data_IF_718009014495
#
_entry.id   IF_718009014495
#
_cell.length_a   1.000
_cell.length_b   1.000
_cell.length_c   1.000
_cell.angle_alpha   90.00
_cell.angle_beta   90.00
_cell.angle_gamma   90.00
#
_symmetry.space_group_name_H-M   'P 1'
#
loop_
_entity.id
_entity.type
_entity.pdbx_description
1 polymer ?
#
# COMPACT_ATOMS: atom_id res chain seq x y z
N UNK A 1 9.07 -25.02 -4.44
CA UNK A 1 7.83 -24.68 -4.15
C UNK A 1 7.20 -24.72 -5.50
N UNK A 2 5.83 -25.28 -5.52
CA UNK A 2 5.19 -25.24 -6.58
C UNK A 2 3.71 -23.98 -6.29
N UNK A 3 2.65 -23.60 -7.46
CA UNK A 3 1.90 -22.54 -7.45
C UNK A 3 0.63 -23.44 -6.58
N UNK A 4 0.83 -24.50 -6.36
CA UNK A 4 -0.99 -25.13 -5.73
C UNK A 4 -0.13 -25.24 -4.43
N UNK A 5 0.99 -25.47 -4.11
CA UNK A 5 1.44 -25.60 -2.68
C UNK A 5 1.57 -24.40 -1.88
N UNK A 6 1.85 -23.12 -2.37
CA UNK A 6 1.87 -21.56 -2.41
C UNK A 6 0.61 -21.67 -2.27
N UNK A 7 -0.67 -21.76 -2.50
CA UNK A 7 -2.27 -21.38 -2.32
C UNK A 7 -2.41 -21.82 -1.62
N UNK A 8 -2.34 -23.32 -1.66
CA UNK A 8 -2.98 -24.56 -0.20
C UNK A 8 -2.49 -23.71 1.41
N UNK A 9 -0.85 -23.22 1.34
CA UNK A 9 -0.01 -22.53 1.92
C UNK A 9 -0.92 -21.07 2.41
N UNK A 10 -1.37 -20.35 1.63
CA UNK A 10 -1.63 -19.29 2.27
C UNK A 10 -3.42 -19.86 2.52
N UNK A 11 -4.36 -20.64 2.37
CA UNK A 11 -5.76 -21.29 1.92
C UNK A 11 -5.52 -21.87 3.81
N UNK A 12 -4.41 -21.95 4.13
CA UNK A 12 -4.59 -22.81 5.90
C UNK A 12 -4.53 -21.00 6.88
N UNK A 13 -4.16 -19.75 6.23
CA UNK A 13 -4.64 -18.50 7.16
C UNK A 13 -5.78 -18.26 7.33
N UNK A 14 -6.35 -18.57 8.48
CA UNK A 14 -7.66 -17.79 8.71
C UNK A 14 -8.26 -16.68 8.39
N UNK A 15 -9.64 -16.71 7.54
CA UNK A 15 -10.48 -15.44 7.25
C UNK A 15 -9.50 -15.10 5.47
N UNK A 16 -8.79 -15.68 4.87
CA UNK A 16 -8.00 -15.30 3.65
C UNK A 16 -9.25 -16.33 2.32
N UNK A 17 -9.16 -15.77 1.31
CA UNK A 17 -10.20 -16.40 0.11
C UNK A 17 -8.98 -16.38 -0.55
N UNK A 18 -8.80 -17.29 -1.29
CA UNK A 18 -7.50 -17.80 -2.17
C UNK A 18 -8.29 -18.53 -3.21
N UNK A 19 -7.81 -18.10 -4.41
CA UNK A 19 -8.02 -18.57 -6.05
C UNK A 19 -6.50 -18.47 -6.55
N UNK A 20 -6.01 -19.45 -7.46
CA UNK A 20 -4.61 -19.86 -8.24
C UNK A 20 -5.48 -20.15 -9.85
N UNK A 21 -4.73 -19.95 -10.55
CA UNK A 21 -4.07 -20.20 -12.01
C UNK A 21 -3.25 -20.42 -12.40
N UNK A 22 -2.98 -19.93 -13.86
CA UNK A 22 -1.78 -20.64 -14.26
C UNK A 22 -0.94 -19.32 -13.99
N UNK A 23 0.24 -19.80 -13.03
CA UNK A 23 1.49 -18.83 -12.93
C UNK A 23 1.17 -17.33 -12.20
N UNK A 24 -0.53 -17.65 -11.14
CA UNK A 24 -1.20 -16.34 -10.36
C UNK A 24 -1.41 -17.24 -9.09
N UNK A 25 -1.39 -16.95 -8.23
CA UNK A 25 -2.28 -16.70 -7.03
C UNK A 25 -2.82 -15.11 -6.37
N UNK A 26 -4.20 -15.27 -6.41
CA UNK A 26 -4.89 -14.16 -5.41
C UNK A 26 -5.59 -14.46 -4.22
N UNK A 27 -4.79 -13.75 -3.45
CA UNK A 27 -5.65 -13.29 -1.95
C UNK A 27 -6.06 -12.75 -1.85
N UNK A 28 -7.70 -12.67 -1.54
CA UNK A 28 -8.19 -11.42 -1.38
C UNK A 28 -8.57 -11.78 0.56
N UNK A 29 -8.74 -10.51 0.99
CA UNK A 29 -8.25 -10.95 2.22
C UNK A 29 -10.18 -9.45 2.96
N UNK A 30 -10.72 -10.35 3.54
CA UNK A 30 -11.97 -9.51 3.08
C UNK A 30 -11.92 -8.41 4.45
N UNK A 31 -11.19 -8.30 5.04
CA UNK A 31 -11.07 -7.56 6.59
C UNK A 31 -10.76 -6.30 5.83
N UNK A 32 -9.52 -6.13 5.04
CA UNK A 32 -8.72 -4.94 4.46
C UNK A 32 -9.91 -4.11 2.72
N UNK A 33 -10.66 -5.53 2.57
CA UNK A 33 -11.29 -5.32 1.55
C UNK A 33 -10.32 -5.48 -0.02
N UNK A 34 -9.10 -5.75 0.15
CA UNK A 34 -8.52 -5.60 -1.13
C UNK A 34 -7.76 -6.84 -1.27
N UNK A 35 -7.25 -7.13 -2.44
CA UNK A 35 -6.79 -8.61 -2.82
C UNK A 35 -5.36 -8.77 -3.33
N UNK A 36 -4.06 -9.42 -2.66
CA UNK A 36 -3.06 -9.42 -2.96
C UNK A 36 -2.90 -10.07 -4.31
N UNK A 37 -2.16 -9.55 -5.47
CA UNK A 37 -1.83 -10.79 -6.76
C UNK A 37 -0.66 -10.86 -7.18
N UNK A 38 -0.21 -12.35 -6.62
CA UNK A 38 1.26 -12.95 -6.96
C UNK A 38 1.58 -13.57 -8.04
N UNK A 39 2.59 -13.25 -8.91
CA UNK A 39 2.78 -13.77 -9.90
C UNK A 39 4.38 -14.87 -9.41
N UNK A 40 3.71 -16.41 -9.35
CA UNK A 40 4.43 -17.10 -8.99
C UNK A 40 5.50 -17.14 -9.43
N UNK A 41 5.88 -16.28 -10.97
CA UNK A 41 7.59 -16.16 -10.95
C UNK A 41 8.26 -15.57 -10.05
N UNK A 42 7.56 -14.51 -9.12
CA UNK A 42 8.16 -13.58 -9.00
C UNK A 42 8.12 -13.99 -7.46
N UNK A 43 7.62 -15.26 -6.71
CA UNK A 43 7.77 -16.46 -5.15
C UNK A 43 9.10 -16.49 -5.11
N UNK A 44 10.05 -15.89 -4.57
CA UNK A 44 11.31 -16.63 -4.26
C UNK A 44 11.20 -17.58 -3.12
N UNK A 45 10.87 -17.34 -2.00
CA UNK A 45 10.03 -18.43 -0.72
C UNK A 45 9.03 -18.24 -0.42
N UNK A 46 8.48 -19.18 0.86
CA UNK A 46 7.15 -18.86 1.60
C UNK A 46 7.56 -19.77 2.72
N UNK A 47 6.88 -18.89 3.64
CA UNK A 47 7.56 -20.08 5.06
C UNK A 47 6.48 -19.88 5.91
N UNK A 48 5.87 -20.48 7.24
CA UNK A 48 5.21 -20.34 8.16
C UNK A 48 5.61 -19.50 9.05
N UNK A 49 5.16 -18.06 9.51
CA UNK A 49 5.41 -17.67 10.54
C UNK A 49 4.06 -16.95 11.71
N UNK A 50 4.07 -16.70 13.02
CA UNK A 50 3.37 -16.37 13.99
C UNK A 50 3.41 -14.88 13.85
N UNK A 51 2.47 -14.41 13.66
CA UNK A 51 2.44 -12.73 14.52
C UNK A 51 2.50 -12.76 16.09
N UNK A 52 2.82 -11.41 16.41
CA UNK A 52 3.19 -11.43 17.85
C UNK A 52 2.00 -12.05 19.03
N UNK A 53 0.60 -11.68 18.21
CA UNK A 53 -0.20 -12.46 18.65
C UNK A 53 -0.97 -14.05 18.77
N UNK A 54 0.43 -14.39 18.36
CA UNK A 54 0.42 -16.16 18.10
C UNK A 54 -0.73 -16.65 17.48
N UNK A 55 -1.03 -15.64 16.22
CA UNK A 55 -2.15 -16.26 14.93
C UNK A 55 -1.08 -16.38 13.99
N UNK A 56 -1.83 -17.46 12.79
CA UNK A 56 -0.86 -18.34 11.74
C UNK A 56 -0.94 -16.59 11.17
N UNK A 57 0.36 -17.12 10.24
CA UNK A 57 0.56 -16.09 8.89
C UNK A 57 1.45 -16.38 7.90
N UNK A 58 1.64 -16.41 6.54
CA UNK A 58 2.54 -16.68 5.64
C UNK A 58 3.81 -15.71 5.32
N UNK A 59 4.58 -15.69 5.75
CA UNK A 59 5.53 -14.61 4.97
C UNK A 59 6.46 -15.42 3.14
N UNK A 60 6.01 -14.37 2.71
CA UNK A 60 6.17 -14.64 1.32
C UNK A 60 7.23 -13.65 0.63
N UNK A 61 8.63 -14.39 0.47
CA UNK A 61 9.48 -13.35 -0.29
C UNK A 61 9.77 -13.20 -2.01
N UNK A 62 9.05 -12.15 -2.05
CA UNK A 62 9.24 -11.78 -3.46
C UNK A 62 10.22 -10.73 -4.37
N UNK A 63 10.53 -11.21 -5.27
CA UNK A 63 11.21 -11.06 -6.16
C UNK A 63 10.84 -9.63 -7.07
N UNK A 64 11.49 -8.33 -6.69
CA UNK A 64 11.18 -6.83 -7.74
C UNK A 64 12.56 -7.00 -7.98
N UNK A 65 13.07 -6.99 -9.12
CA UNK A 65 14.27 -6.47 -10.25
C UNK A 65 15.48 -6.94 -9.30
N UNK A 66 16.24 -6.77 -8.59
CA UNK A 66 17.26 -7.05 -8.03
C UNK A 66 17.03 -7.48 -6.40
N UNK A 67 16.22 -7.01 -5.93
CA UNK A 67 15.74 -6.90 -4.10
C UNK A 67 14.73 -7.88 -3.98
N UNK A 68 14.66 -8.85 -2.91
CA UNK A 68 14.26 -9.59 -2.60
C UNK A 68 13.13 -8.74 -1.29
N UNK A 69 11.71 -8.96 -1.13
CA UNK A 69 11.11 -8.07 -0.27
C UNK A 69 10.14 -9.14 0.00
N UNK A 70 9.82 -8.66 1.43
CA UNK A 70 8.91 -9.80 2.40
C UNK A 70 7.02 -9.23 1.80
N UNK A 71 6.31 -10.37 2.14
CA UNK A 71 5.03 -9.62 2.22
C UNK A 71 4.55 -11.12 3.06
N UNK A 72 3.85 -10.47 4.03
CA UNK A 72 2.96 -11.21 5.06
C UNK A 72 2.12 -10.94 5.21
N UNK A 73 0.88 -12.38 4.88
CA UNK A 73 -0.23 -12.29 5.06
C UNK A 73 -0.92 -12.75 6.33
N UNK A 74 -1.71 -12.16 6.62
CA UNK A 74 -2.05 -12.55 8.41
C UNK A 74 -3.61 -12.77 8.36
N UNK A 75 -4.58 -13.22 9.33
CA UNK A 75 -5.64 -13.30 9.13
C UNK A 75 -6.35 -12.09 8.72
N UNK A 76 -6.20 -10.87 8.78
CA UNK A 76 -7.14 -10.02 8.57
C UNK A 76 -5.96 -8.73 8.01
N UNK A 77 -4.97 -8.78 7.79
CA UNK A 77 -3.76 -8.02 7.13
C UNK A 77 -3.11 -8.19 6.13
N UNK A 78 -2.39 -7.46 5.25
CA UNK A 78 -1.19 -7.64 4.48
C UNK A 78 0.04 -6.97 5.16
N UNK A 79 1.00 -7.58 5.32
CA UNK A 79 2.20 -6.57 6.01
C UNK A 79 3.32 -6.41 4.83
N UNK A 80 3.95 -5.42 4.86
CA UNK A 80 4.79 -5.13 3.78
C UNK A 80 6.05 -4.17 4.11
N UNK A 81 7.19 -4.08 3.29
CA UNK A 81 7.83 -3.24 3.43
C UNK A 81 7.61 -2.04 2.59
N UNK A 82 7.43 -0.37 2.87
CA UNK A 82 7.50 0.68 2.36
C UNK A 82 8.41 0.85 0.99
N UNK A 83 8.15 1.38 -0.30
CA UNK A 83 8.94 2.03 -1.16
C UNK A 83 10.22 3.07 0.09
N UNK A 84 11.72 3.07 -0.68
CA UNK A 84 11.85 4.13 -0.54
C UNK A 84 11.79 5.32 -0.86
N UNK A 85 12.00 6.58 -0.39
CA UNK A 85 11.63 7.48 -0.50
C UNK A 85 12.45 8.19 -1.75
N UNK A 86 13.77 7.82 -1.78
CA UNK A 86 14.49 7.99 -2.66
C UNK A 86 14.37 7.27 -4.25
N UNK A 87 13.77 6.53 -4.27
CA UNK A 87 13.44 5.36 -5.66
C UNK A 87 11.94 6.10 -6.11
N UNK A 88 11.35 7.31 -5.42
CA UNK A 88 10.25 7.84 -6.04
C UNK A 88 10.77 9.31 -6.15
N UNK A 89 10.89 10.09 -5.32
CA UNK A 89 11.94 11.22 -5.44
C UNK A 89 12.88 12.06 -6.50
N UNK A 90 13.10 12.95 -7.48
CA UNK A 90 13.52 13.32 -7.99
C UNK A 90 15.01 13.61 -7.47
N UNK A 91 15.84 13.12 -8.28
CA UNK A 91 17.12 13.32 -7.11
C UNK A 91 18.12 14.40 -7.15
N UNK A 92 17.34 15.84 -7.97
CA UNK A 92 17.56 16.71 -7.60
C UNK A 92 16.82 17.85 -6.62
N UNK A 93 15.58 17.04 -5.67
CA UNK A 93 14.76 17.59 -5.00
C UNK A 93 15.37 17.13 -3.98
N UNK A 94 15.45 17.53 -2.57
CA UNK A 94 15.50 17.35 -1.13
C UNK A 94 14.53 17.32 -0.58
N UNK A 95 14.12 16.71 0.59
CA UNK A 95 12.87 16.64 1.31
C UNK A 95 13.00 15.58 2.47
N UNK A 96 12.97 15.99 3.71
CA UNK A 96 12.74 15.52 5.27
C UNK A 96 11.64 13.83 4.93
N UNK A 97 12.66 12.91 5.00
CA UNK A 97 11.89 11.99 4.73
C UNK A 97 11.66 11.60 6.81
N UNK A 98 10.51 11.25 7.05
CA UNK A 98 10.17 10.93 8.91
C UNK A 98 10.88 9.41 8.28
N UNK A 99 11.15 9.62 9.91
CA UNK A 99 11.53 8.12 10.56
C UNK A 99 10.75 7.04 9.77
N UNK A 100 10.48 6.09 8.71
CA UNK A 100 10.04 5.15 7.76
C UNK A 100 9.68 3.76 8.74
N UNK A 101 8.26 3.18 9.06
CA UNK A 101 8.78 1.45 9.88
C UNK A 101 9.38 0.82 8.44
N UNK A 102 9.98 -0.11 9.54
CA UNK A 102 10.68 -0.82 8.01
C UNK A 102 9.27 -1.80 7.84
N UNK A 103 8.26 -2.11 8.37
CA UNK A 103 7.73 -3.22 7.46
C UNK A 103 6.18 -2.15 8.32
N UNK A 104 4.72 -1.83 7.60
CA UNK A 104 3.43 -1.79 7.84
C UNK A 104 2.42 -2.70 7.34
N UNK A 105 1.09 -2.34 8.20
CA UNK A 105 0.42 -3.14 7.27
C UNK A 105 -0.38 -2.57 6.83
N UNK A 106 -1.48 -2.83 5.86
CA UNK A 106 -2.35 -2.51 4.90
C UNK A 106 -3.48 -1.21 5.82
N UNK A 107 -4.03 -2.24 6.78
CA UNK A 107 -4.75 -1.32 7.62
C UNK A 107 -4.52 -0.12 8.66
N UNK A 108 -3.09 -0.05 8.93
CA UNK A 108 -1.95 0.85 9.42
C UNK A 108 -1.61 1.72 8.40
N UNK A 109 -1.48 1.82 7.29
CA UNK A 109 -1.70 2.46 6.32
C UNK A 109 -2.38 3.37 5.51
N UNK A 110 -3.76 2.36 6.03
CA UNK A 110 -4.98 2.56 5.47
C UNK A 110 -5.56 3.81 6.65
N UNK A 111 -5.75 3.86 7.91
CA UNK A 111 -5.62 4.35 9.09
C UNK A 111 -5.24 6.02 9.11
N UNK A 112 -4.35 5.64 8.78
CA UNK A 112 -2.94 6.84 8.87
C UNK A 112 -3.04 7.79 7.95
N UNK A 113 -3.45 7.43 6.63
CA UNK A 113 -3.86 8.58 5.32
C UNK A 113 -5.15 8.62 5.76
N UNK A 114 -5.87 7.58 6.05
CA UNK A 114 -7.65 8.45 6.28
C UNK A 114 -7.21 9.69 7.61
N UNK A 115 -6.86 9.46 8.56
CA UNK A 115 -6.69 10.09 9.66
C UNK A 115 -6.16 11.78 9.35
N UNK A 116 -5.22 11.71 8.42
CA UNK A 116 -4.44 12.91 8.05
C UNK A 116 -5.53 13.62 7.24
N UNK A 117 -6.29 12.65 6.75
CA UNK A 117 -7.08 13.66 5.25
C UNK A 117 -8.05 13.85 5.93
N UNK A 118 -8.75 13.26 7.07
CA UNK A 118 -9.66 13.92 8.19
C UNK A 118 -9.20 15.59 8.76
N UNK A 119 -8.39 15.53 9.36
CA UNK A 119 -7.16 16.30 10.18
C UNK A 119 -6.98 17.65 9.23
N UNK A 120 -6.94 17.91 7.86
CA UNK A 120 -6.77 18.60 6.64
C UNK A 120 -7.80 19.57 6.58
N UNK A 121 -9.20 19.11 7.04
CA UNK A 121 -10.12 19.51 7.10
C UNK A 121 -10.47 20.31 8.47
N UNK A 122 -10.32 20.23 9.59
CA UNK A 122 -10.08 20.61 10.90
C UNK A 122 -9.61 21.90 11.01
N UNK A 123 -10.54 22.77 11.40
CA UNK A 123 -9.81 23.95 11.72
C UNK A 123 -8.83 24.37 13.03
N UNK A 124 -9.12 23.92 13.72
CA UNK A 124 -8.30 23.48 15.12
C UNK A 124 -7.54 22.97 15.39
N UNK A 125 -7.19 22.20 14.07
CA UNK A 125 -5.58 21.20 13.92
C UNK A 125 -4.40 22.30 13.22
N UNK A 126 -3.55 22.84 13.73
CA UNK A 126 -2.48 23.20 13.23
C UNK A 126 -1.45 22.19 12.97
N UNK A 127 -1.21 22.17 10.89
CA UNK A 127 -0.10 21.28 10.58
C UNK A 127 0.88 21.71 10.33
N UNK A 128 2.33 21.76 10.74
CA UNK A 128 3.38 22.55 10.27
C UNK A 128 3.74 22.18 8.60
N UNK A 129 3.53 22.79 7.93
CA UNK A 129 3.74 22.26 6.42
C UNK A 129 4.96 21.33 5.72
N UNK A 130 6.47 21.58 6.70
CA UNK A 130 7.14 20.69 6.74
C UNK A 130 6.79 19.30 7.16
N UNK A 131 5.61 19.48 8.22
CA UNK A 131 6.03 17.73 8.81
C UNK A 131 4.94 17.21 7.77
N UNK A 132 3.85 18.07 7.10
CA UNK A 132 2.52 17.89 6.14
C UNK A 132 3.46 16.80 5.03
N UNK A 133 4.04 17.58 4.44
CA UNK A 133 4.75 17.65 3.31
C UNK A 133 5.91 16.40 3.41
N UNK A 134 6.39 16.17 4.25
CA UNK A 134 7.19 14.77 4.99
C UNK A 134 6.02 13.43 5.00
N UNK A 135 4.75 13.63 5.70
CA UNK A 135 4.26 12.81 5.85
C UNK A 135 3.07 12.34 4.63
N UNK A 136 3.04 13.52 3.60
CA UNK A 136 2.61 12.90 2.57
C UNK A 136 3.56 12.08 1.87
N UNK A 137 4.78 12.12 1.90
CA UNK A 137 6.16 11.49 1.22
C UNK A 137 5.91 10.01 1.65
N UNK A 138 5.63 9.94 2.85
CA UNK A 138 6.17 8.92 3.41
C UNK A 138 4.74 8.06 3.55
N UNK A 139 3.25 8.68 3.04
CA UNK A 139 2.23 8.02 2.97
C UNK A 139 1.99 7.18 1.35
N UNK A 140 2.85 8.18 0.40
CA UNK A 140 3.56 7.83 -1.15
C UNK A 140 4.15 6.47 -1.17
N UNK A 141 5.05 6.54 -0.31
CA UNK A 141 5.86 5.41 0.14
C UNK A 141 5.37 4.25 0.72
N UNK A 142 4.19 4.40 1.38
CA UNK A 142 3.27 3.21 1.79
C UNK A 142 2.42 2.51 0.50
N UNK A 143 1.81 3.61 -0.31
CA UNK A 143 1.17 3.50 -1.35
C UNK A 143 1.99 2.77 -2.57
N UNK A 144 3.18 2.56 -2.65
CA UNK A 144 4.11 2.36 -3.68
C UNK A 144 4.23 0.83 -3.16
N UNK A 145 4.88 0.83 -1.65
CA UNK A 145 5.23 -0.43 -1.21
C UNK A 145 3.54 -1.59 -1.29
N UNK A 146 3.11 -1.06 -1.45
CA UNK A 146 1.72 -2.03 -1.41
C UNK A 146 1.38 -2.30 -3.27
N UNK A 147 1.72 -1.20 -3.80
CA UNK A 147 1.94 -1.46 -5.27
C UNK A 147 2.83 -2.45 -5.54
N UNK A 148 4.06 -2.39 -5.26
CA UNK A 148 5.10 -3.69 -5.27
C UNK A 148 4.95 -5.09 -4.66
N UNK A 149 3.83 -5.24 -3.61
CA UNK A 149 3.83 -6.57 -3.44
C UNK A 149 2.45 -7.15 -3.65
N UNK A 150 1.69 -6.29 -4.32
CA UNK A 150 0.60 -6.61 -5.34
C UNK A 150 -0.79 -5.88 -4.83
N UNK A 151 -0.33 -5.89 -3.78
CA UNK A 151 -1.84 -4.81 -3.65
C UNK A 151 -2.35 -3.58 -4.40
N UNK A 152 -3.65 -3.30 -4.74
CA UNK A 152 -4.01 -2.25 -4.97
C UNK A 152 -5.44 -1.53 -4.55
N UNK A 153 -4.49 -0.47 -3.67
CA UNK A 153 -5.10 0.03 -2.40
C UNK A 153 -5.65 1.55 -3.10
N UNK A 154 -6.78 1.78 -4.14
CA UNK A 154 -7.62 2.62 -4.65
C UNK A 154 -8.19 4.00 -3.29
N UNK A 155 -8.54 2.94 -2.46
CA UNK A 155 -9.17 3.95 -1.37
C UNK A 155 -8.69 4.36 -0.77
N UNK A 156 -7.64 3.91 -0.44
CA UNK A 156 -6.51 4.95 0.59
C UNK A 156 -5.34 5.94 -0.60
N UNK A 157 -5.47 5.45 -1.77
CA UNK A 157 -4.61 6.45 -2.78
C UNK A 157 -5.78 7.86 -2.75
N UNK A 158 -6.69 7.31 -2.53
CA UNK A 158 -7.95 8.25 -2.75
C UNK A 158 -8.00 9.27 -2.06
N UNK A 159 -7.50 8.72 -0.03
CA UNK A 159 -7.51 9.78 1.03
C UNK A 159 -5.76 10.60 0.65
N UNK A 160 -5.38 9.79 -0.14
CA UNK A 160 -3.72 10.62 -0.36
C UNK A 160 -4.20 12.03 -1.10
N UNK A 161 -4.86 11.57 -2.20
CA UNK A 161 -4.63 12.43 -3.65
C UNK A 161 -5.65 13.73 -2.66
N UNK A 162 -6.93 13.00 -2.40
CA UNK A 162 -7.96 14.23 -1.71
C UNK A 162 -6.53 15.28 -0.30
N UNK A 163 -6.04 14.78 0.20
CA UNK A 163 -4.83 15.36 1.40
C UNK A 163 -3.76 16.27 0.34
N UNK A 164 -3.69 15.82 -0.24
CA UNK A 164 -2.55 16.42 -1.51
C UNK A 164 -3.11 17.78 -1.66
N UNK A 165 -4.73 17.34 -2.53
CA UNK A 165 -4.94 18.34 -3.48
C UNK A 165 -5.59 19.24 -2.22
N UNK A 166 -5.93 19.12 -1.00
CA UNK A 166 -6.46 20.65 -0.54
C UNK A 166 -5.14 21.48 0.44
N UNK A 167 -4.18 20.68 0.63
CA UNK A 167 -2.85 20.96 0.68
C UNK A 167 -1.75 21.90 0.25
N UNK A 168 -2.02 21.97 -1.67
CA UNK A 168 -1.59 22.47 -2.53
C UNK A 168 -0.77 23.85 -1.89
N UNK A 169 -1.63 24.65 -1.88
CA UNK A 169 -1.53 25.92 -1.58
C UNK A 169 -0.52 25.97 0.06
N UNK A 170 -0.40 25.15 0.78
CA UNK A 170 0.34 26.01 1.92
C UNK A 170 1.75 24.43 2.31
N UNK A 171 1.79 23.75 1.46
CA UNK A 171 2.80 23.14 1.38
C UNK A 171 3.77 23.18 -0.01
N UNK A 172 4.77 22.60 -0.14
CA UNK A 172 5.61 22.27 -1.05
C UNK A 172 5.87 20.82 -0.88
N UNK A 173 5.23 19.84 -1.87
CA UNK A 173 5.95 18.58 -2.63
C UNK A 173 6.98 18.46 -3.09
N UNK A 174 7.53 16.99 -2.92
CA UNK A 174 8.98 16.78 -3.97
C UNK A 174 8.30 16.75 -5.13
N UNK A 175 9.37 17.03 -6.17
CA UNK A 175 8.86 16.17 -7.67
C UNK A 175 9.03 15.07 -7.75
N UNK A 176 7.85 13.73 -7.92
CA UNK A 176 8.55 12.36 -7.82
C UNK A 176 8.48 12.39 -9.40
N UNK A 177 9.34 10.81 -9.68
CA UNK A 177 9.84 10.16 -10.82
C UNK A 177 8.90 9.78 -11.62
N UNK A 178 8.52 9.61 -12.58
CA UNK A 178 7.44 9.14 -13.63
C UNK A 178 7.69 7.85 -13.36
N UNK A 179 5.95 7.24 -13.09
CA UNK A 179 5.80 5.93 -12.25
C UNK A 179 4.22 5.75 -13.24
N UNK A 180 4.45 4.45 -14.04
CA UNK A 180 3.46 4.52 -15.00
C UNK A 180 2.14 3.18 -14.05
N UNK A 181 2.80 2.93 -12.71
CA UNK A 181 1.46 2.20 -11.60
C UNK A 181 0.68 3.05 -11.06
N UNK A 182 2.03 4.45 -10.55
CA UNK A 182 1.09 5.23 -9.89
C UNK A 182 0.44 6.02 -10.62
N UNK A 183 0.82 6.42 -12.32
CA UNK A 183 -0.49 7.26 -12.74
C UNK A 183 -1.90 6.02 -12.78
N UNK A 184 -1.57 5.10 -13.29
CA UNK A 184 -2.72 4.13 -13.40
C UNK A 184 -3.41 3.83 -11.75
N UNK A 185 -2.87 3.68 -11.55
CA UNK A 185 -3.41 4.23 -9.76
C UNK A 185 -4.74 5.84 -9.47
N UNK A 186 -3.96 6.24 -9.76
CA UNK A 186 -4.72 7.81 -9.95
C UNK A 186 -5.82 8.06 -10.76
N UNK A 187 -6.14 7.07 -12.00
CA UNK A 187 -7.07 7.17 -12.80
C UNK A 187 -7.75 6.12 -12.15
N UNK A 188 -7.80 5.23 -11.65
CA UNK A 188 -8.28 4.31 -11.08
C UNK A 188 -8.90 4.86 -9.68
N UNK A 189 -8.36 5.70 -8.53
CA UNK A 189 -9.22 7.20 -8.22
C UNK A 189 -10.06 7.97 -8.58
N UNK A 190 -10.15 8.57 -10.08
CA UNK A 190 -10.65 9.36 -10.49
C UNK A 190 -11.81 8.41 -11.23
N UNK A 191 -11.91 7.03 -11.90
CA UNK A 191 -13.06 6.51 -12.09
C UNK A 191 -13.71 6.36 -10.83
N UNK A 192 -13.10 5.47 -9.95
CA UNK A 192 -13.85 5.00 -8.69
C UNK A 192 -14.52 6.26 -8.00
N UNK A 193 -13.93 7.70 -7.68
CA UNK A 193 -14.92 8.76 -7.54
C UNK A 193 -16.06 9.40 -8.76
N UNK A 194 -16.11 9.07 -9.66
CA UNK A 194 -16.58 9.33 -11.01
C UNK A 194 -18.41 7.75 -10.75
N UNK A 195 -18.05 7.31 -10.13
CA UNK A 195 -18.90 6.02 -9.82
C UNK A 195 -19.75 6.32 -8.79
N UNK A 196 -19.15 7.07 -7.77
CA UNK A 196 -19.68 7.02 -6.22
C UNK A 196 -19.57 8.06 -6.07
N UNK A 197 -20.02 9.54 -6.97
CA UNK A 197 -20.68 10.70 -7.37
C UNK A 197 -22.05 10.76 -7.75
N UNK A 198 -22.93 10.90 -6.56
CA UNK A 198 -24.54 10.59 -6.53
C UNK A 198 -24.85 11.30 -8.24
N UNK A 199 -25.47 10.63 -8.96
CA UNK A 199 -25.89 11.08 -10.32
C UNK A 199 -27.19 11.89 -10.14
N UNK A 200 -26.71 13.34 -10.46
CA UNK A 200 -27.64 14.12 -10.56
C UNK A 200 -28.71 13.99 -10.88
N UNK A 201 -29.76 14.07 -9.85
CA UNK A 201 -31.39 14.20 -10.93
C UNK A 201 -32.10 15.18 -10.29
#
# INVERSE_FOLDING_TARGET
MRTDELAEMIQEVPGTEVSYGPGLVEVHIPAIGDTVRLAFRDVLDADWVHVPTGAPAVQIDLKRGHESIPLIITVDDAVFLPAYADDLVDPEDELLVPAMPNLISYSEMHRDVRALGKAIDDREIELEPEILAATLLAHRCFLAGAVRVGLWPVRVAAWWEYTSARSAADIRLARFRGDPQWDQLMADVTEARRRSAPAEI
#
